data_IF_395339047201
#
_entry.id   IF_395339047201
#
_cell.length_a   1.000
_cell.length_b   1.000
_cell.length_c   1.000
_cell.angle_alpha   90.00
_cell.angle_beta   90.00
_cell.angle_gamma   90.00
#
_symmetry.space_group_name_H-M   'P 1'
#
loop_
_entity.id
_entity.type
_entity.pdbx_description
1 polymer ?
#
# COMPACT_ATOMS: atom_id res chain seq x y z
N UNK A 1 3.35 18.56 6.89
CA UNK A 1 2.37 16.96 5.93
C UNK A 1 2.68 16.50 7.01
N UNK A 2 3.64 15.82 7.53
CA UNK A 2 4.25 13.73 8.09
C UNK A 2 3.00 14.22 9.76
N UNK A 3 3.52 15.49 10.17
CA UNK A 3 2.94 15.45 11.52
C UNK A 3 1.07 15.71 11.81
N UNK A 4 1.03 15.91 10.06
CA UNK A 4 -0.86 16.16 10.14
C UNK A 4 -1.38 15.63 9.83
N UNK A 5 -0.87 14.09 8.97
CA UNK A 5 -1.05 13.14 8.48
C UNK A 5 -1.25 12.26 9.23
N UNK A 6 -0.36 12.10 10.25
CA UNK A 6 -0.36 10.68 10.89
C UNK A 6 -1.52 11.34 12.42
N UNK A 7 -1.67 12.83 12.70
CA UNK A 7 -2.68 12.78 13.37
C UNK A 7 -3.85 12.39 12.89
N UNK A 8 -4.19 12.09 11.62
CA UNK A 8 -5.83 11.75 11.12
C UNK A 8 -5.68 10.24 12.27
N UNK A 9 -4.66 9.53 12.62
CA UNK A 9 -4.76 8.06 13.49
C UNK A 9 -5.72 8.39 14.43
N UNK A 10 -6.28 9.79 14.88
CA UNK A 10 -7.34 9.90 15.90
C UNK A 10 -8.40 9.53 15.41
N UNK A 11 -9.01 9.73 14.07
CA UNK A 11 -10.48 9.82 13.69
C UNK A 11 -10.94 8.40 13.61
N UNK A 12 -12.24 8.26 14.54
CA UNK A 12 -13.01 7.58 14.30
C UNK A 12 -12.96 6.22 13.81
N UNK A 13 -13.14 6.71 12.25
CA UNK A 13 -13.01 5.77 10.76
C UNK A 13 -11.84 4.96 10.70
N UNK A 14 -10.99 5.32 11.35
CA UNK A 14 -9.86 4.95 10.87
C UNK A 14 -8.86 4.05 11.66
N UNK A 15 -9.21 2.58 11.40
CA UNK A 15 -8.32 1.05 12.23
C UNK A 15 -6.74 1.91 12.44
N UNK A 16 -5.98 1.95 11.46
CA UNK A 16 -4.65 2.04 11.11
C UNK A 16 -4.31 2.97 10.16
N UNK A 17 -3.50 4.28 10.54
CA UNK A 17 -2.94 5.23 9.55
C UNK A 17 -1.34 5.50 10.01
N UNK A 18 -0.53 5.36 9.31
CA UNK A 18 0.62 5.64 8.88
C UNK A 18 1.02 6.52 8.10
N UNK A 19 1.74 7.63 8.01
CA UNK A 19 2.85 8.25 6.79
C UNK A 19 3.66 8.71 6.90
N UNK A 20 5.09 8.13 6.20
CA UNK A 20 6.18 8.60 5.95
C UNK A 20 6.60 8.67 4.85
N UNK A 21 8.56 8.55 4.78
CA UNK A 21 8.91 8.70 3.35
C UNK A 21 9.09 7.22 3.13
N UNK A 22 9.29 7.11 2.00
CA UNK A 22 9.65 5.50 1.54
C UNK A 22 11.01 5.31 1.95
N UNK A 23 11.01 3.49 2.50
CA UNK A 23 12.87 3.43 2.55
C UNK A 23 13.28 3.31 1.60
N UNK A 24 12.67 2.32 0.46
CA UNK A 24 13.38 1.86 -0.27
C UNK A 24 12.71 1.59 -1.70
N UNK A 25 13.35 2.49 -2.93
CA UNK A 25 12.22 1.67 -4.19
C UNK A 25 12.80 0.44 -4.75
N UNK A 26 12.32 -0.41 -5.38
CA UNK A 26 13.32 -1.44 -5.86
C UNK A 26 12.83 -1.78 -7.33
N UNK A 27 11.83 -1.65 -7.52
CA UNK A 27 11.22 -1.55 -8.89
C UNK A 27 10.40 -0.34 -9.45
N UNK A 28 10.36 1.07 -10.16
CA UNK A 28 9.66 2.24 -10.15
C UNK A 28 9.71 3.08 -11.50
N UNK A 29 8.29 3.11 -11.93
CA UNK A 29 8.22 3.87 -12.87
C UNK A 29 7.56 5.80 -12.66
N UNK A 30 7.67 5.59 -11.36
CA UNK A 30 7.34 6.66 -10.59
C UNK A 30 8.07 7.31 -9.34
N UNK A 31 7.86 8.38 -8.96
CA UNK A 31 8.75 8.83 -8.43
C UNK A 31 8.76 9.63 -6.78
N UNK A 32 7.61 8.75 -6.57
CA UNK A 32 6.56 9.11 -5.50
C UNK A 32 7.88 9.38 -4.24
N UNK A 33 7.70 10.44 -3.43
CA UNK A 33 8.99 9.71 -2.15
C UNK A 33 8.42 9.92 -0.89
N UNK A 34 6.88 9.70 -0.53
CA UNK A 34 6.59 9.66 0.67
C UNK A 34 4.92 8.44 0.34
N UNK A 35 4.31 7.82 1.16
CA UNK A 35 3.05 7.15 1.23
C UNK A 35 3.10 7.55 2.77
N UNK A 36 1.23 7.05 2.71
CA UNK A 36 0.11 6.61 3.75
C UNK A 36 -0.12 5.83 3.61
N UNK A 37 -0.40 5.27 4.36
CA UNK A 37 -0.81 3.17 5.02
C UNK A 37 -1.94 3.67 5.49
N UNK A 38 -3.36 3.57 5.44
CA UNK A 38 -4.66 3.79 6.43
C UNK A 38 -5.14 2.31 6.00
N UNK A 39 -6.21 2.14 7.00
CA UNK A 39 -7.14 0.97 6.95
C UNK A 39 -8.12 1.09 7.66
N UNK A 40 -9.60 1.00 7.14
CA UNK A 40 -10.90 1.08 7.47
C UNK A 40 -11.49 -0.15 7.57
N UNK A 41 -12.75 -0.25 8.39
CA UNK A 41 -13.58 -1.25 8.30
C UNK A 41 -14.38 -1.40 7.03
N UNK A 42 -14.72 -0.25 6.48
CA UNK A 42 -15.50 -0.78 5.24
C UNK A 42 -15.36 0.30 4.26
N UNK A 43 -15.69 0.12 3.07
CA UNK A 43 -15.57 1.11 1.93
C UNK A 43 -16.13 2.77 2.38
N UNK A 44 -17.67 2.77 2.95
CA UNK A 44 -18.10 3.53 3.42
C UNK A 44 -17.70 4.38 5.07
N UNK A 45 -16.70 3.85 5.32
CA UNK A 45 -15.82 4.48 6.63
C UNK A 45 -14.41 5.19 5.75
N UNK A 46 -13.81 4.68 4.83
CA UNK A 46 -13.31 5.23 3.74
C UNK A 46 -13.50 6.51 3.43
N UNK A 47 -15.06 6.24 2.67
CA UNK A 47 -15.22 7.70 2.25
C UNK A 47 -16.24 8.98 3.16
N UNK A 48 -16.19 8.32 4.69
CA UNK A 48 -16.59 9.21 5.37
C UNK A 48 -15.32 10.01 6.22
N UNK A 49 -14.18 9.13 6.00
CA UNK A 49 -12.53 10.17 6.51
C UNK A 49 -12.10 10.66 5.45
N UNK A 50 -12.83 10.30 3.65
CA UNK A 50 -12.56 11.41 2.81
C UNK A 50 -12.81 12.56 2.77
N UNK A 51 -14.26 12.56 3.26
CA UNK A 51 -15.20 13.89 3.29
C UNK A 51 -15.11 14.58 5.04
N UNK A 52 -13.66 13.70 5.72
CA UNK A 52 -13.89 14.30 6.95
C UNK A 52 -13.55 15.83 7.33
N UNK A 53 -13.45 16.49 7.89
CA UNK A 53 -13.62 17.72 7.70
C UNK A 53 -12.04 17.99 8.21
N UNK A 54 -11.59 17.41 9.28
CA UNK A 54 -10.12 17.33 9.41
C UNK A 54 -9.23 16.42 8.58
N UNK A 55 -9.43 16.18 7.90
CA UNK A 55 -8.54 15.11 7.19
C UNK A 55 -8.44 16.02 6.01
N UNK A 56 -9.81 16.57 5.04
CA UNK A 56 -9.80 18.05 4.19
C UNK A 56 -8.97 18.90 4.46
N UNK A 57 -9.10 19.55 5.80
CA UNK A 57 -8.32 20.41 6.35
C UNK A 57 -6.31 20.17 6.59
N UNK A 58 -6.47 19.37 6.39
CA UNK A 58 -5.12 18.35 6.65
C UNK A 58 -4.29 18.16 5.27
N UNK A 59 -5.05 17.72 4.07
CA UNK A 59 -5.22 17.87 2.95
C UNK A 59 -4.83 19.21 2.38
N UNK A 60 -5.38 20.24 2.47
CA UNK A 60 -5.23 21.84 2.36
C UNK A 60 -4.30 22.32 2.54
N UNK A 61 -3.83 22.25 4.09
CA UNK A 61 -3.14 23.44 4.51
C UNK A 61 -1.66 22.64 4.97
N UNK A 62 -1.91 21.13 4.49
CA UNK A 62 -0.57 20.37 5.22
C UNK A 62 0.01 19.57 3.66
N UNK A 63 -0.72 19.24 2.83
CA UNK A 63 -0.24 17.95 1.45
C UNK A 63 -0.26 19.13 0.10
N UNK A 64 -1.40 19.35 -0.08
CA UNK A 64 -1.30 20.31 -1.33
C UNK A 64 -0.50 21.38 -1.61
N UNK A 65 -0.15 22.05 -0.58
CA UNK A 65 0.88 23.30 -1.37
C UNK A 65 2.32 23.10 -1.15
N UNK A 66 2.65 21.10 -0.85
CA UNK A 66 3.49 21.05 -0.65
C UNK A 66 3.86 20.03 -1.94
N UNK A 67 2.97 19.27 -2.19
CA UNK A 67 3.01 18.13 -2.75
C UNK A 67 2.57 17.82 -4.86
N UNK A 68 3.86 17.82 -5.60
CA UNK A 68 3.50 18.00 -6.65
C UNK A 68 2.83 16.74 -7.46
N UNK A 69 2.70 15.68 -7.07
CA UNK A 69 1.92 14.91 -7.32
C UNK A 69 1.25 13.53 -6.57
N UNK A 70 0.07 13.19 -7.25
CA UNK A 70 -0.52 12.58 -5.79
C UNK A 70 -1.05 10.99 -6.49
N UNK A 71 -1.04 9.88 -6.14
CA UNK A 71 -2.00 8.71 -6.58
C UNK A 71 -2.22 8.34 -4.78
N UNK A 72 -3.29 7.24 -5.42
CA UNK A 72 -4.20 6.51 -4.30
C UNK A 72 -4.92 5.14 -5.08
N UNK A 73 -4.45 4.39 -4.23
CA UNK A 73 -4.71 2.97 -4.49
C UNK A 73 -6.05 2.36 -3.42
N UNK A 74 -6.90 2.34 -3.53
CA UNK A 74 -7.78 1.72 -2.39
C UNK A 74 -8.49 0.41 -2.76
N UNK A 75 -8.15 -0.66 -2.14
CA UNK A 75 -8.58 -2.23 -2.43
C UNK A 75 -9.46 -2.85 -1.19
N UNK A 76 -10.08 -4.21 -0.98
CA UNK A 76 -10.73 -4.73 -0.18
C UNK A 76 -9.68 -5.81 0.57
N UNK A 77 -9.20 -5.75 1.52
CA UNK A 77 -8.21 -6.49 2.43
C UNK A 77 -9.20 -7.51 2.83
N UNK A 78 -9.66 -8.76 1.86
CA UNK A 78 -10.39 -9.85 1.83
C UNK A 78 -9.55 -11.03 3.18
N UNK A 79 -10.07 -11.91 4.03
CA UNK A 79 -9.34 -12.26 5.10
C UNK A 79 -8.06 -11.63 5.45
N UNK A 80 -8.10 -10.30 6.15
CA UNK A 80 -6.76 -10.26 7.00
C UNK A 80 -6.71 -10.91 8.28
N UNK A 81 -5.82 -11.98 7.98
CA UNK A 81 -5.51 -12.32 8.81
C UNK A 81 -4.37 -11.53 10.28
N UNK A 82 -4.64 -12.00 11.70
CA UNK A 82 -3.68 -10.89 12.51
C UNK A 82 -4.49 -9.63 12.50
N UNK A 83 -3.33 -9.04 13.64
CA UNK A 83 -3.90 -7.52 13.42
C UNK A 83 -4.31 -6.40 13.30
N UNK A 84 -5.15 -5.91 12.61
CA UNK A 84 -5.57 -4.68 11.67
C UNK A 84 -4.92 -3.75 11.82
N UNK A 85 -3.94 -3.43 13.28
CA UNK A 85 -2.72 -2.29 13.06
C UNK A 85 -1.96 -2.74 12.80
N UNK A 86 -0.65 -1.97 12.37
CA UNK A 86 0.64 -2.24 11.75
C UNK A 86 1.14 -1.62 13.00
N UNK A 87 2.49 -2.36 13.58
CA UNK A 87 3.10 -2.06 14.94
C UNK A 87 4.46 -0.89 14.15
N UNK A 88 4.54 0.20 15.07
CA UNK A 88 5.62 1.06 14.78
C UNK A 88 6.90 -0.43 14.67
N UNK A 89 7.63 0.47 13.49
CA UNK A 89 9.18 -0.49 13.40
C UNK A 89 8.94 -1.60 12.43
N UNK A 90 7.83 -1.82 12.21
CA UNK A 90 7.40 -2.72 10.92
C UNK A 90 7.62 -2.16 9.65
N UNK A 91 7.93 -2.97 8.95
CA UNK A 91 8.17 -2.98 7.19
C UNK A 91 7.15 -3.23 6.14
N UNK A 92 7.01 -2.83 5.45
CA UNK A 92 5.53 -2.53 4.67
C UNK A 92 6.49 -3.01 3.30
N UNK A 93 6.36 -4.00 2.50
CA UNK A 93 6.46 -4.19 1.05
C UNK A 93 5.11 -3.92 -0.08
N UNK A 94 5.08 -2.89 -0.42
CA UNK A 94 3.67 -2.45 -1.54
C UNK A 94 3.90 -3.17 -2.86
N UNK A 95 3.31 -3.53 -3.31
CA UNK A 95 3.63 -4.18 -4.94
C UNK A 95 2.14 -3.05 -5.54
N UNK A 96 2.10 -2.92 -6.48
CA UNK A 96 1.01 -1.99 -7.51
C UNK A 96 1.41 -2.90 -8.63
N UNK A 97 0.21 -2.87 -10.09
CA UNK A 97 0.31 -3.74 -11.09
C UNK A 97 -0.29 -2.63 -11.71
N UNK A 98 0.15 -2.42 -12.93
CA UNK A 98 -0.48 -2.01 -14.36
C UNK A 98 -0.64 -3.00 -14.93
N UNK A 99 -1.60 -3.15 -15.67
CA UNK A 99 -1.72 -4.35 -16.77
C UNK A 99 -1.33 -3.42 -18.12
N UNK A 100 -1.40 -3.96 -19.25
CA UNK A 100 -1.39 -3.95 -20.61
C UNK A 100 -3.05 -3.71 -20.89
N UNK A 101 -3.24 -2.84 -21.72
CA UNK A 101 -4.53 -2.55 -22.05
C UNK A 101 -5.15 -3.42 -23.00
N UNK A 102 -6.10 -4.08 -22.97
CA UNK A 102 -7.03 -4.85 -23.75
C UNK A 102 -6.80 -5.87 -22.67
N UNK A 103 -6.19 -6.36 -21.51
CA UNK A 103 -6.36 -7.71 -20.34
C UNK A 103 -7.78 -7.89 -20.13
N UNK A 104 -7.59 -9.32 -20.68
CA UNK A 104 -9.11 -10.24 -19.84
C UNK A 104 -9.18 -9.94 -18.22
N UNK A 105 -10.49 -9.98 -18.25
CA UNK A 105 -10.86 -9.67 -16.07
C UNK A 105 -10.46 -11.34 -15.66
N UNK A 106 -10.54 -12.04 -16.43
CA UNK A 106 -10.29 -13.63 -16.11
C UNK A 106 -9.07 -13.57 -16.32
N UNK A 107 -7.97 -12.60 -16.95
CA UNK A 107 -6.58 -12.79 -16.52
C UNK A 107 -6.34 -12.07 -15.83
N UNK A 108 -6.69 -10.69 -15.41
CA UNK A 108 -6.79 -10.11 -13.98
C UNK A 108 -6.75 -10.83 -13.08
N UNK A 109 -8.04 -11.63 -13.08
CA UNK A 109 -8.28 -12.40 -11.75
C UNK A 109 -6.75 -13.39 -11.57
N UNK A 110 -6.66 -14.15 -12.71
CA UNK A 110 -5.30 -15.27 -12.63
C UNK A 110 -4.40 -14.36 -11.78
N UNK A 111 -3.99 -13.23 -12.03
CA UNK A 111 -2.58 -12.56 -11.88
C UNK A 111 -3.12 -12.03 -10.10
N UNK A 112 -4.01 -12.04 -9.56
CA UNK A 112 -4.76 -11.48 -8.41
C UNK A 112 -4.10 -13.11 -7.91
N UNK A 113 -4.38 -13.76 -7.81
CA UNK A 113 -4.71 -15.45 -7.49
C UNK A 113 -3.26 -16.17 -7.24
N UNK A 114 -2.22 -15.66 -8.63
CA UNK A 114 -1.09 -15.92 -8.57
C UNK A 114 0.17 -15.30 -7.39
N UNK A 115 -0.70 -13.87 -7.23
CA UNK A 115 0.33 -12.83 -6.16
C UNK A 115 0.00 -13.18 -4.86
N UNK A 116 -1.54 -13.85 -4.65
CA UNK A 116 -1.63 -14.09 -3.20
C UNK A 116 -1.21 -15.19 -3.33
N UNK A 117 -1.22 -16.45 -4.32
CA UNK A 117 -0.25 -18.00 -3.88
C UNK A 117 1.37 -17.65 -3.34
N UNK A 118 2.01 -16.23 -4.31
CA UNK A 118 3.24 -16.69 -3.85
C UNK A 118 3.17 -16.19 -2.07
N UNK A 119 2.58 -14.95 -2.38
CA UNK A 119 2.76 -14.11 -0.59
C UNK A 119 2.16 -14.81 0.26
N UNK A 120 1.69 -16.05 0.29
CA UNK A 120 0.98 -17.43 0.62
C UNK A 120 2.49 -18.38 1.22
N UNK A 121 3.49 -17.66 0.38
CA UNK A 121 4.86 -19.09 0.59
C UNK A 121 5.77 -17.78 1.33
N UNK A 122 5.94 -17.06 1.43
CA UNK A 122 6.77 -16.07 2.18
C UNK A 122 6.79 -16.05 3.62
N UNK A 123 7.98 -17.18 4.39
CA UNK A 123 7.70 -16.72 5.60
C UNK A 123 8.18 -15.82 6.04
N UNK A 124 7.89 -15.20 7.56
CA UNK A 124 7.96 -14.16 8.26
C UNK A 124 7.14 -12.83 7.88
N UNK A 125 6.07 -13.26 6.59
CA UNK A 125 5.03 -12.16 6.50
C UNK A 125 4.21 -12.39 7.74
N UNK A 126 3.52 -10.98 8.69
CA UNK A 126 2.63 -11.19 9.61
C UNK A 126 1.38 -10.92 9.06
N UNK A 127 1.59 -10.16 8.28
CA UNK A 127 0.01 -9.62 7.67
C UNK A 127 0.12 -9.34 5.87
N UNK A 128 -0.78 -10.40 5.17
CA UNK A 128 -0.59 -9.51 3.78
C UNK A 128 -2.28 -9.81 3.25
N UNK A 129 -2.35 -8.66 1.99
CA UNK A 129 -3.64 -8.25 1.55
C UNK A 129 -3.44 -8.32 -0.02
N UNK A 130 -4.39 -8.67 -0.99
CA UNK A 130 -4.03 -8.41 -1.99
C UNK A 130 -5.75 -8.17 -2.74
N UNK A 131 -5.72 -7.38 -3.36
CA UNK A 131 -6.85 -6.62 -3.91
C UNK A 131 -6.93 -5.82 -5.46
N UNK A 132 -8.16 -6.36 -6.26
CA UNK A 132 -8.49 -5.17 -7.23
C UNK A 132 -8.96 -3.89 -6.33
N UNK A 133 -8.32 -2.73 -7.25
CA UNK A 133 -7.90 -1.57 -7.07
C UNK A 133 -9.77 -0.50 -7.27
N UNK A 134 -10.04 -0.03 -6.22
CA UNK A 134 -11.73 0.30 -6.43
C UNK A 134 -11.75 2.25 -7.15
N UNK A 135 -10.21 2.23 -6.72
CA UNK A 135 -9.99 4.23 -7.01
C UNK A 135 -9.09 3.96 -8.32
N UNK A 136 -9.80 4.08 -9.72
CA UNK A 136 -9.04 3.97 -10.68
C UNK A 136 -8.77 6.02 -11.17
N UNK A 137 -9.67 6.60 -10.70
CA UNK A 137 -9.52 7.95 -11.19
C UNK A 137 -8.06 8.35 -10.54
N UNK A 138 -7.76 7.99 -9.16
CA UNK A 138 -6.35 8.67 -8.47
C UNK A 138 -5.66 7.45 -8.45
N UNK A 139 -5.43 6.50 -9.40
CA UNK A 139 -4.56 5.40 -9.36
C UNK A 139 -3.88 5.60 -10.70
N UNK A 140 -3.48 6.10 -11.40
CA UNK A 140 -2.49 6.65 -12.28
C UNK A 140 -2.56 5.24 -13.36
N UNK A 141 -3.67 4.45 -13.60
CA UNK A 141 -3.30 3.09 -14.03
C UNK A 141 -3.24 1.82 -13.21
N UNK A 142 -2.99 1.90 -12.33
CA UNK A 142 -2.89 0.58 -11.63
C UNK A 142 -3.58 -0.06 -10.75
N UNK A 143 -3.71 -0.78 -11.18
CA UNK A 143 -5.37 -1.72 -11.24
C UNK A 143 -5.21 -3.07 -9.78
N UNK A 144 -3.92 -3.53 -9.73
CA UNK A 144 -3.95 -4.90 -9.06
C UNK A 144 -2.88 -4.04 -7.64
N UNK A 145 -3.12 -4.37 -6.27
CA UNK A 145 -2.54 -3.51 -5.03
C UNK A 145 -2.24 -5.03 -3.91
N UNK A 146 -1.11 -4.89 -3.79
CA UNK A 146 -1.02 -6.18 -2.63
C UNK A 146 0.42 -5.42 -1.61
N UNK A 147 -0.25 -5.46 -0.26
CA UNK A 147 1.11 -5.37 0.73
C UNK A 147 1.56 -6.37 1.32
N UNK A 148 2.51 -6.65 2.08
CA UNK A 148 3.37 -7.56 2.88
C UNK A 148 3.56 -7.32 3.93
N UNK A 149 2.95 -7.37 5.15
CA UNK A 149 3.50 -6.80 6.56
C UNK A 149 4.99 -7.65 7.10
N UNK A 150 6.17 -7.03 7.67
CA UNK A 150 6.96 -7.83 8.28
C UNK A 150 7.46 -7.79 9.62
N UNK A 151 7.94 -8.22 10.49
CA UNK A 151 8.42 -8.11 11.51
C UNK A 151 9.10 -6.34 11.53
N UNK A 152 10.32 -6.44 11.06
CA UNK A 152 11.21 -5.21 10.57
C UNK A 152 11.64 -5.26 9.55
N UNK A 153 12.88 -4.32 9.28
CA UNK A 153 13.41 -3.83 8.10
C UNK A 153 14.47 -5.60 7.58
N UNK A 154 15.23 -5.96 8.93
CA UNK A 154 15.68 -7.43 8.86
C UNK A 154 15.02 -8.44 7.99
N UNK A 155 13.61 -8.92 8.66
CA UNK A 155 13.27 -9.82 8.16
C UNK A 155 13.02 -9.40 6.32
N UNK A 156 12.18 -8.07 6.36
CA UNK A 156 12.15 -7.68 4.71
C UNK A 156 13.17 -8.18 4.22
N UNK A 157 14.50 -7.78 4.33
CA UNK A 157 15.52 -7.81 3.36
C UNK A 157 16.29 -9.36 3.60
N UNK A 158 15.52 -10.35 4.16
CA UNK A 158 16.23 -11.50 4.31
C UNK A 158 15.25 -12.31 3.64
N UNK A 159 14.21 -11.44 2.94
CA UNK A 159 13.24 -12.13 1.07
C UNK A 159 13.48 -11.64 0.42
N UNK A 160 14.66 -10.98 -0.37
CA UNK A 160 15.20 -9.77 -1.29
C UNK A 160 15.27 -10.61 -2.57
N UNK A 161 15.25 -12.12 -2.29
CA UNK A 161 15.45 -13.19 -3.57
C UNK A 161 13.90 -12.82 -4.55
N UNK A 162 12.74 -12.89 -3.67
CA UNK A 162 11.40 -12.79 -4.32
C UNK A 162 10.96 -11.79 -4.43
N UNK A 163 11.03 -10.76 -4.68
CA UNK A 163 10.65 -9.06 -4.56
C UNK A 163 10.06 -9.33 -5.81
N UNK A 164 10.32 -9.79 -7.09
CA UNK A 164 9.72 -10.00 -8.23
C UNK A 164 8.88 -10.91 -8.10
N UNK A 165 7.03 -10.64 -8.29
CA UNK A 165 6.57 -12.21 -8.18
C UNK A 165 5.79 -13.13 -9.81
N UNK A 166 6.63 -12.15 -10.61
CA UNK A 166 6.88 -12.74 -11.57
C UNK A 166 7.85 -13.02 -12.23
N UNK A 167 9.31 -13.14 -11.61
CA UNK A 167 10.57 -14.33 -11.60
C UNK A 167 10.45 -15.30 -12.17
N UNK A 168 9.57 -16.34 -11.93
CA UNK A 168 9.17 -17.80 -12.75
C UNK A 168 8.06 -17.81 -13.74
N UNK A 169 7.27 -16.71 -13.94
CA UNK A 169 5.82 -17.02 -14.78
C UNK A 169 5.75 -16.51 -15.64
N UNK A 170 6.51 -16.29 -16.83
CA UNK A 170 6.73 -15.44 -17.95
C UNK A 170 5.19 -15.34 -18.84
N UNK A 171 3.93 -16.23 -18.47
CA UNK A 171 2.66 -15.80 -19.30
C UNK A 171 1.96 -15.01 -18.04
N UNK A 172 2.35 -14.42 -17.19
CA UNK A 172 1.94 -13.57 -16.35
C UNK A 172 2.25 -12.19 -16.68
N UNK A 173 3.55 -12.27 -16.46
CA UNK A 173 4.06 -11.42 -16.71
C UNK A 173 4.18 -10.18 -17.95
N UNK A 174 3.25 -11.01 -18.99
CA UNK A 174 3.62 -10.52 -20.32
C UNK A 174 1.83 -9.97 -20.44
N UNK A 175 1.85 -9.73 -19.83
CA UNK A 175 0.38 -9.42 -19.27
C UNK A 175 0.39 -8.10 -18.17
N UNK A 176 1.88 -7.88 -17.93
CA UNK A 176 2.02 -6.32 -17.34
C UNK A 176 2.25 -5.39 -17.48
N UNK A 177 2.06 -4.22 -17.71
CA UNK A 177 2.77 -2.87 -18.47
C UNK A 177 3.82 -2.70 -17.64
N UNK A 178 3.68 -2.26 -16.10
CA UNK A 178 4.17 -1.62 -14.73
C UNK A 178 3.90 -2.43 -13.86
N UNK A 179 4.90 -2.67 -13.21
CA UNK A 179 5.36 -3.34 -12.10
C UNK A 179 6.15 -1.89 -11.10
N UNK A 180 5.07 -1.17 -9.96
CA UNK A 180 5.91 -0.69 -8.79
C UNK A 180 6.07 -1.31 -7.35
N UNK A 181 6.80 -1.83 -7.08
CA UNK A 181 7.60 -2.31 -5.56
C UNK A 181 8.50 -1.04 -4.98
N UNK A 182 7.72 -0.81 -3.51
CA UNK A 182 8.26 0.11 -2.44
C UNK A 182 8.42 -0.39 -1.23
N UNK A 183 9.22 -0.32 -0.37
CA UNK A 183 9.42 -0.61 0.85
C UNK A 183 8.92 0.77 1.42
N UNK A 184 8.08 0.25 2.89
CA UNK A 184 8.17 1.80 3.62
C UNK A 184 8.35 0.78 5.20
N UNK A 185 8.40 1.70 5.99
CA UNK A 185 9.00 1.79 7.24
C UNK A 185 8.03 2.42 8.03
N UNK A 186 7.05 1.83 9.08
CA UNK A 186 6.19 1.81 10.38
C UNK A 186 6.78 3.18 10.86
N UNK A 187 6.64 4.25 10.97
CA UNK A 187 7.46 5.29 11.85
C UNK A 187 6.68 5.27 13.58
N UNK A 188 8.16 5.04 14.54
CA UNK A 188 7.75 5.58 15.38
C UNK A 188 6.82 6.29 16.21
N UNK A 189 5.66 6.16 16.93
CA UNK A 189 5.59 7.44 17.39
C UNK A 189 6.36 8.46 18.44
N UNK A 190 6.89 9.12 17.47
CA UNK A 190 7.47 10.48 18.63
C UNK A 190 6.23 10.87 19.76
N UNK A 191 7.38 10.75 20.48
CA UNK A 191 6.66 10.96 21.98
C UNK A 191 6.54 12.68 22.10
N UNK A 192 5.74 13.46 21.97
CA UNK A 192 5.79 14.56 21.95
C UNK A 192 6.54 14.95 23.10
N UNK A 193 7.63 15.41 23.14
CA UNK A 193 8.42 16.08 24.27
C UNK A 193 7.51 17.61 24.22
N UNK A 194 6.93 17.54 25.49
CA UNK A 194 6.71 18.85 26.24
C UNK A 194 7.29 19.69 26.71
#
# INVERSE_FOLDING_TARGET
>A
MLNGLNSLSTLPQVLHLSAGKLHRYRSSSLSFTHILHSRYRSKQDLADYSAHPDHLSVVRTSVLPICDDLMAVDWVAENLEGPVGVKPGSAIRVQLIKLKEGVEEEKKGEVVEMIGRLKGKIKGIEQSSIGENFSPARAKGFEICSIGVFGGVADLDSHDADSDPFNEKHKVRDSVDSLVIVDYVVPSKQSASL
#
